data_IF_362160849766
#
_entry.id   IF_362160849766
#
_cell.length_a   1.000
_cell.length_b   1.000
_cell.length_c   1.000
_cell.angle_alpha   90.00
_cell.angle_beta   90.00
_cell.angle_gamma   90.00
#
_symmetry.space_group_name_H-M   'P 1'
#
loop_
_entity.id
_entity.type
_entity.pdbx_description
1 polymer ?
#
# COMPACT_ATOMS: atom_id res chain seq x y z
N UNK A 1 9.55 -26.18 -7.17
CA UNK A 1 8.73 -24.31 -7.14
C UNK A 1 8.89 -23.31 -6.80
N UNK A 2 8.62 -22.33 -7.47
CA UNK A 2 9.46 -21.14 -7.38
C UNK A 2 8.92 -20.03 -7.04
N UNK A 3 9.09 -19.35 -5.68
CA UNK A 3 8.03 -17.56 -5.72
C UNK A 3 8.88 -16.42 -5.40
N UNK A 4 8.77 -15.88 -6.25
CA UNK A 4 9.40 -14.21 -6.27
C UNK A 4 9.32 -13.48 -4.71
N UNK A 5 9.68 -12.93 -4.36
CA UNK A 5 9.39 -11.64 -3.16
C UNK A 5 10.46 -10.84 -3.62
N UNK A 6 10.97 -11.16 -4.71
CA UNK A 6 11.98 -9.80 -5.16
C UNK A 6 12.03 -8.62 -4.00
N UNK A 7 13.17 -9.30 -3.24
CA UNK A 7 13.75 -8.59 -2.24
C UNK A 7 15.33 -8.91 -1.65
N UNK A 8 15.81 -7.77 -1.31
CA UNK A 8 17.36 -7.63 -1.74
C UNK A 8 17.95 -7.59 -0.24
N UNK A 9 18.80 -7.97 0.20
CA UNK A 9 19.86 -6.71 1.26
C UNK A 9 19.39 -6.77 2.82
N UNK A 10 18.86 -6.14 3.26
CA UNK A 10 18.37 -6.25 4.58
C UNK A 10 16.78 -7.10 4.46
N UNK A 11 16.11 -6.91 3.38
CA UNK A 11 14.60 -7.36 3.73
C UNK A 11 14.53 -9.05 3.25
N UNK A 12 15.74 -8.97 2.41
CA UNK A 12 15.93 -10.75 2.23
C UNK A 12 16.50 -11.12 3.36
N UNK A 13 17.41 -10.62 4.14
CA UNK A 13 17.68 -11.33 5.44
C UNK A 13 15.99 -11.44 6.61
N UNK A 14 15.29 -10.35 6.39
CA UNK A 14 13.74 -10.49 7.20
C UNK A 14 12.92 -11.82 6.62
N UNK A 15 13.03 -12.18 5.03
CA UNK A 15 12.67 -13.03 4.88
C UNK A 15 12.83 -14.38 5.32
N UNK A 16 14.50 -14.60 4.97
CA UNK A 16 15.43 -16.14 5.25
C UNK A 16 14.79 -15.92 6.93
N UNK A 17 15.26 -14.72 7.81
CA UNK A 17 14.81 -15.66 9.43
C UNK A 17 13.29 -15.46 9.67
N UNK A 18 12.19 -15.16 8.56
CA UNK A 18 10.76 -15.29 8.82
C UNK A 18 10.49 -16.78 8.37
N UNK A 19 11.28 -17.03 7.43
CA UNK A 19 11.26 -18.49 6.94
C UNK A 19 11.67 -19.50 8.41
N UNK A 20 12.68 -19.45 8.64
CA UNK A 20 13.49 -20.28 9.64
C UNK A 20 12.71 -20.28 10.77
N UNK A 21 12.17 -19.47 11.59
CA UNK A 21 11.60 -19.44 12.66
C UNK A 21 10.01 -19.99 12.38
N UNK A 22 9.51 -19.79 11.26
CA UNK A 22 8.12 -20.58 11.13
C UNK A 22 8.65 -21.84 10.78
N UNK A 23 9.30 -22.17 9.98
CA UNK A 23 9.38 -23.68 10.18
C UNK A 23 10.43 -24.57 11.07
N UNK A 24 11.34 -23.84 11.91
CA UNK A 24 12.16 -24.46 12.57
C UNK A 24 13.56 -24.87 12.42
N UNK A 25 14.05 -24.45 10.63
CA UNK A 25 15.15 -25.13 10.17
C UNK A 25 15.99 -23.82 9.95
N UNK A 26 17.09 -24.50 10.43
CA UNK A 26 18.55 -23.35 10.48
C UNK A 26 18.67 -22.92 9.19
N UNK A 27 19.37 -21.49 9.01
CA UNK A 27 18.93 -20.94 7.62
C UNK A 27 20.77 -20.85 7.56
N UNK A 28 21.14 -21.37 6.17
CA UNK A 28 23.07 -21.34 5.75
C UNK A 28 22.79 -20.94 4.63
N UNK A 29 24.03 -19.82 5.21
CA UNK A 29 24.68 -18.86 3.74
C UNK A 29 25.66 -19.97 3.36
N UNK A 30 25.06 -19.83 2.06
CA UNK A 30 26.00 -20.68 1.08
C UNK A 30 26.94 -18.78 -0.18
N UNK A 31 27.57 -19.04 0.66
CA UNK A 31 29.02 -18.11 -0.26
C UNK A 31 29.22 -18.11 -1.55
N UNK A 32 30.27 -17.56 -2.42
CA UNK A 32 30.00 -17.30 -3.44
C UNK A 32 30.62 -18.61 -3.95
N UNK A 33 29.97 -18.75 -5.42
CA UNK A 33 29.21 -18.17 -6.13
C UNK A 33 27.62 -18.23 -6.20
N UNK A 34 26.79 -18.89 -5.60
CA UNK A 34 25.50 -18.66 -5.42
C UNK A 34 24.85 -17.64 -4.34
N UNK A 35 25.64 -17.17 -3.20
CA UNK A 35 25.28 -16.45 -2.00
C UNK A 35 23.74 -16.64 -1.90
N UNK A 36 23.34 -18.06 -1.69
CA UNK A 36 21.96 -18.04 -1.52
C UNK A 36 21.65 -18.57 -0.14
N UNK A 37 20.97 -18.40 0.51
CA UNK A 37 21.12 -19.26 1.74
C UNK A 37 19.56 -20.54 2.15
N UNK A 38 20.11 -21.76 2.41
CA UNK A 38 19.66 -23.01 2.45
C UNK A 38 18.77 -23.36 3.97
N UNK A 39 17.27 -23.42 3.68
CA UNK A 39 16.59 -23.49 4.93
C UNK A 39 16.02 -24.84 4.79
N UNK A 40 16.56 -25.67 5.55
CA UNK A 40 15.74 -27.43 5.42
C UNK A 40 16.03 -27.74 3.87
N UNK A 41 14.71 -28.05 3.12
CA UNK A 41 14.27 -28.29 1.59
C UNK A 41 14.24 -26.94 0.95
N UNK A 42 14.34 -26.25 1.02
CA UNK A 42 14.10 -25.07 0.35
C UNK A 42 15.37 -23.61 0.51
N UNK A 43 15.55 -23.14 -0.50
CA UNK A 43 16.95 -22.19 -0.71
C UNK A 43 16.37 -20.88 -1.49
N UNK A 44 16.56 -19.55 -0.52
CA UNK A 44 16.38 -18.22 -1.25
C UNK A 44 17.50 -17.79 -1.77
N UNK A 45 17.54 -17.47 -2.98
CA UNK A 45 18.60 -16.89 -3.85
C UNK A 45 18.87 -15.58 -3.54
N UNK A 46 19.94 -15.07 -4.34
CA UNK A 46 20.49 -13.49 -3.60
C UNK A 46 18.90 -12.79 -4.23
N UNK A 47 18.31 -12.53 -5.02
CA UNK A 47 17.06 -11.32 -5.81
C UNK A 47 15.88 -11.81 -4.78
N UNK A 48 16.07 -12.97 -3.63
CA UNK A 48 15.25 -13.10 -2.74
C UNK A 48 13.80 -14.08 -3.63
N UNK A 49 14.11 -14.79 -4.34
CA UNK A 49 13.27 -15.99 -4.68
C UNK A 49 13.62 -17.32 -4.05
N UNK A 50 12.52 -17.46 -3.53
CA UNK A 50 12.15 -18.80 -2.63
C UNK A 50 11.76 -20.17 -4.07
N UNK A 51 12.98 -21.21 -3.58
CA UNK A 51 12.80 -22.52 -4.34
C UNK A 51 12.91 -23.62 -3.35
N UNK A 52 11.68 -24.35 -3.62
CA UNK A 52 11.22 -25.64 -2.65
C UNK A 52 11.43 -26.72 -3.55
N UNK A 53 10.67 -27.85 -3.00
CA UNK A 53 11.03 -29.43 -3.65
C UNK A 53 9.13 -29.34 -3.89
N UNK A 54 8.69 -30.02 -4.85
CA UNK A 54 7.50 -30.22 -5.16
C UNK A 54 6.96 -31.38 -4.14
N UNK A 55 5.51 -30.67 -3.50
CA UNK A 55 5.24 -31.03 -2.14
C UNK A 55 5.60 -30.66 -1.08
N UNK A 56 6.33 -30.09 -0.71
CA UNK A 56 6.68 -28.56 0.08
C UNK A 56 5.36 -28.23 0.50
N UNK A 57 5.01 -28.28 1.54
CA UNK A 57 3.66 -27.28 2.45
C UNK A 57 3.89 -25.94 2.07
N UNK A 58 3.88 -25.55 1.08
CA UNK A 58 4.42 -23.75 0.96
C UNK A 58 2.59 -22.87 1.82
N UNK A 59 1.26 -23.30 1.49
CA UNK A 59 0.63 -22.64 1.39
C UNK A 59 0.25 -22.05 3.06
N UNK A 60 0.58 -23.01 4.03
CA UNK A 60 0.93 -22.69 5.81
C UNK A 60 1.79 -21.48 6.03
N UNK A 61 3.52 -21.78 4.85
CA UNK A 61 4.04 -20.68 4.69
C UNK A 61 3.94 -19.75 4.54
N UNK A 62 3.32 -19.43 3.30
CA UNK A 62 2.96 -18.37 2.50
C UNK A 62 2.24 -17.38 3.70
N UNK A 63 0.51 -18.41 4.03
CA UNK A 63 0.34 -17.51 5.11
C UNK A 63 0.49 -16.52 6.58
N UNK A 64 2.09 -17.42 6.78
CA UNK A 64 2.24 -17.24 8.25
C UNK A 64 3.43 -16.17 7.71
N UNK A 65 3.79 -15.98 6.42
CA UNK A 65 4.98 -14.97 6.08
C UNK A 65 4.05 -13.62 6.02
N UNK A 66 2.67 -13.51 5.32
CA UNK A 66 1.93 -13.12 4.96
C UNK A 66 1.36 -12.27 6.26
N UNK A 67 1.15 -13.04 7.62
CA UNK A 67 0.88 -12.15 8.88
C UNK A 67 2.08 -11.76 9.41
N UNK A 68 3.39 -11.66 9.01
CA UNK A 68 4.52 -10.90 9.46
C UNK A 68 4.92 -9.85 8.50
N UNK A 69 3.94 -9.56 7.30
CA UNK A 69 4.42 -8.55 6.28
C UNK A 69 4.85 -8.36 5.37
N UNK A 70 4.95 -10.30 4.99
CA UNK A 70 6.34 -10.71 3.95
C UNK A 70 5.36 -10.91 2.92
N UNK A 71 5.19 -10.51 1.81
CA UNK A 71 4.19 -10.96 1.27
C UNK A 71 4.90 -11.44 -0.64
N UNK A 72 4.44 -12.52 -1.14
CA UNK A 72 5.10 -12.83 -2.39
C UNK A 72 4.53 -12.04 -3.36
N UNK A 73 5.59 -11.65 -4.21
CA UNK A 73 5.06 -11.15 -6.04
C UNK A 73 3.65 -11.27 -6.31
N UNK A 74 3.83 -12.65 -6.46
CA UNK A 74 2.67 -13.61 -7.20
C UNK A 74 0.71 -12.62 -6.26
N UNK A 75 1.37 -12.47 -4.72
CA UNK A 75 0.10 -12.66 -3.99
C UNK A 75 -0.15 -11.07 -4.39
N UNK A 76 0.87 -10.26 -4.45
CA UNK A 76 0.55 -8.18 -4.57
C UNK A 76 0.21 -8.45 -5.96
N UNK A 77 0.52 -9.06 -7.01
CA UNK A 77 -0.49 -9.50 -8.31
C UNK A 77 -1.62 -9.53 -8.11
N UNK A 78 -2.10 -10.68 -7.38
CA UNK A 78 -3.41 -10.52 -6.93
C UNK A 78 -4.53 -10.07 -6.25
N UNK A 79 -3.88 -9.41 -5.16
CA UNK A 79 -4.58 -8.38 -4.25
C UNK A 79 -4.26 -6.70 -5.05
N UNK A 80 -4.06 -7.11 -6.16
CA UNK A 80 -4.31 -5.84 -7.09
C UNK A 80 -6.32 -5.06 -7.09
N UNK A 81 -6.48 -4.18 -6.76
CA UNK A 81 -7.98 -3.65 -6.13
C UNK A 81 -7.99 -2.69 -7.86
N UNK A 82 -8.71 -2.75 -8.73
CA UNK A 82 -9.45 -1.91 -9.58
C UNK A 82 -10.62 -1.74 -9.78
N UNK A 83 -11.07 -0.35 -9.25
CA UNK A 83 -12.66 0.16 -8.76
C UNK A 83 -13.00 0.83 -10.04
N UNK A 84 -13.85 0.51 -10.90
CA UNK A 84 -14.34 0.93 -12.07
C UNK A 84 -15.76 2.17 -11.27
N UNK A 85 -15.69 3.06 -12.06
CA UNK A 85 -17.43 3.91 -11.85
C UNK A 85 -18.21 4.33 -13.40
N UNK A 86 -19.01 3.89 -13.25
CA UNK A 86 -19.89 4.21 -14.17
C UNK A 86 -19.33 5.51 -15.35
N UNK A 87 -19.31 5.47 -16.15
CA UNK A 87 -19.33 6.97 -16.67
C UNK A 87 -20.06 7.85 -16.77
N UNK A 88 -21.10 7.86 -16.73
CA UNK A 88 -22.38 8.40 -16.59
C UNK A 88 -22.39 9.58 -15.21
N UNK A 89 -21.65 9.04 -14.54
CA UNK A 89 -21.67 9.71 -13.19
C UNK A 89 -20.06 10.70 -13.26
N UNK A 90 -19.71 10.55 -14.19
CA UNK A 90 -18.27 11.51 -14.68
C UNK A 90 -17.99 12.36 -15.47
N UNK A 91 -18.69 13.37 -15.87
CA UNK A 91 -19.00 14.22 -16.85
C UNK A 91 -17.59 14.73 -17.35
N UNK A 92 -17.26 15.70 -18.52
CA UNK A 92 -15.76 15.95 -18.44
C UNK A 92 -15.57 16.73 -17.76
N UNK A 93 -16.25 17.89 -17.11
CA UNK A 93 -15.87 18.68 -15.89
C UNK A 93 -15.44 18.22 -14.79
N UNK A 94 -16.10 17.33 -14.43
CA UNK A 94 -15.50 16.25 -12.95
C UNK A 94 -14.09 15.81 -13.10
N UNK A 95 -13.68 14.82 -14.44
CA UNK A 95 -12.56 14.60 -14.75
C UNK A 95 -11.30 15.81 -14.92
N UNK A 96 -11.56 16.39 -15.25
CA UNK A 96 -11.01 18.03 -15.44
C UNK A 96 -10.37 18.40 -14.20
N UNK A 97 -11.66 18.31 -13.40
CA UNK A 97 -11.43 19.06 -11.67
C UNK A 97 -10.23 17.88 -10.87
N UNK A 98 -11.14 16.17 -11.45
CA UNK A 98 -9.92 15.33 -10.84
C UNK A 98 -8.65 15.01 -11.82
N UNK A 99 -8.10 15.19 -12.18
CA UNK A 99 -6.98 15.33 -12.73
C UNK A 99 -5.68 16.81 -11.89
N UNK A 100 -6.97 18.04 -11.64
CA UNK A 100 -6.18 19.01 -11.11
C UNK A 100 -5.93 18.89 -9.40
N UNK A 101 -7.00 18.00 -8.91
CA UNK A 101 -6.77 17.65 -7.68
C UNK A 101 -5.58 16.50 -7.86
N UNK A 102 -5.45 15.37 -8.67
CA UNK A 102 -4.31 14.81 -8.74
C UNK A 102 -3.18 15.39 -8.65
N UNK A 103 -2.80 16.13 -9.55
CA UNK A 103 -1.84 17.73 -9.61
C UNK A 103 -1.32 17.69 -8.29
N UNK A 104 -2.13 18.12 -7.91
CA UNK A 104 -2.06 19.14 -6.22
C UNK A 104 -1.83 18.02 -5.60
N UNK A 105 -2.10 16.96 -5.14
CA UNK A 105 -2.07 15.83 -3.87
C UNK A 105 -1.50 14.52 -4.36
N UNK A 106 -1.27 14.44 -5.66
CA UNK A 106 -1.17 13.27 -6.38
C UNK A 106 0.02 12.57 -5.63
N UNK A 107 1.42 13.64 -5.00
CA UNK A 107 2.27 12.16 -4.53
C UNK A 107 1.81 12.11 -2.84
N UNK A 108 0.91 12.86 -2.57
CA UNK A 108 0.40 12.47 -1.42
C UNK A 108 -0.40 11.38 -0.82
N UNK A 109 -1.08 11.20 -2.21
CA UNK A 109 -1.87 10.14 -2.51
C UNK A 109 -1.51 8.79 -2.84
N UNK A 110 -0.40 8.67 -3.41
CA UNK A 110 0.58 7.88 -3.71
C UNK A 110 1.53 7.34 -3.11
N UNK A 111 1.95 8.28 -1.94
CA UNK A 111 2.39 7.58 -0.70
C UNK A 111 1.32 6.91 0.21
N UNK A 112 0.19 7.54 0.50
CA UNK A 112 -0.55 6.86 1.18
C UNK A 112 -1.70 5.27 0.81
N UNK A 113 -1.37 5.10 -0.62
CA UNK A 113 -2.03 4.27 -1.03
C UNK A 113 -0.86 2.90 -1.68
N UNK A 114 0.36 3.50 -1.14
CA UNK A 114 1.40 2.91 -2.04
C UNK A 114 1.00 2.27 -3.70
N UNK A 115 1.12 3.17 -4.53
CA UNK A 115 1.44 3.01 -5.86
C UNK A 115 2.17 4.16 -6.42
N UNK A 116 2.46 3.70 -7.35
CA UNK A 116 3.31 4.42 -8.48
C UNK A 116 2.73 5.35 -9.01
N UNK A 117 1.67 5.11 -9.47
CA UNK A 117 0.58 6.13 -10.57
C UNK A 117 -0.81 5.81 -10.16
N UNK A 118 -0.96 7.53 -10.50
CA UNK A 118 -2.51 7.48 -10.21
C UNK A 118 -3.47 7.66 -11.93
N UNK A 119 -2.84 6.90 -12.47
CA UNK A 119 -3.55 7.00 -14.25
C UNK A 119 -4.73 6.41 -13.45
N UNK A 120 -5.79 6.51 -14.73
CA UNK A 120 -6.79 5.97 -14.84
C UNK A 120 -7.63 6.14 -16.30
N UNK A 121 -8.42 5.06 -16.46
CA UNK A 121 -8.50 4.75 -17.69
C UNK A 121 -9.87 4.99 -17.81
N UNK A 122 -10.46 5.50 -19.30
CA UNK A 122 -11.90 5.98 -19.33
C UNK A 122 -11.93 4.95 -20.90
N UNK A 123 -13.28 4.10 -20.06
CA UNK A 123 -13.45 3.20 -21.00
C UNK A 123 -15.33 3.62 -21.91
N UNK A 124 -15.51 2.73 -22.54
CA UNK A 124 -16.95 3.17 -23.34
C UNK A 124 -18.40 3.36 -22.03
N UNK A 125 -18.08 2.77 -20.85
CA UNK A 125 -19.08 2.36 -20.04
C UNK A 125 -18.47 3.36 -18.68
N UNK A 126 -17.26 2.79 -18.32
CA UNK A 126 -16.66 3.36 -17.05
C UNK A 126 -15.10 3.61 -17.09
N UNK A 127 -15.24 4.22 -15.90
CA UNK A 127 -13.68 4.53 -15.84
C UNK A 127 -13.05 3.64 -14.96
N UNK A 128 -11.85 3.43 -14.73
CA UNK A 128 -11.17 2.68 -14.10
C UNK A 128 -10.05 2.96 -13.32
N UNK A 129 -9.77 2.65 -12.28
CA UNK A 129 -8.99 3.03 -11.47
C UNK A 129 -7.93 2.23 -10.65
N UNK A 130 -7.05 1.70 -11.01
CA UNK A 130 -6.25 0.78 -10.22
C UNK A 130 -5.27 0.41 -10.15
N UNK A 131 -5.37 1.80 -8.41
CA UNK A 131 -4.93 2.27 -7.79
C UNK A 131 -4.84 1.68 -6.50
N UNK A 132 -5.31 0.71 -6.42
CA UNK A 132 -4.89 0.12 -4.88
C UNK A 132 -4.33 -0.97 -4.75
N UNK A 133 -4.00 -1.55 -3.63
CA UNK A 133 -3.77 -3.29 -3.23
C UNK A 133 -4.47 -3.49 -1.78
N UNK A 134 -4.61 -4.57 -1.85
CA UNK A 134 -5.65 -5.10 -0.42
C UNK A 134 -4.32 -5.72 0.42
N UNK A 135 -4.50 -5.37 1.61
CA UNK A 135 -3.87 -6.15 2.61
C UNK A 135 -4.62 -6.77 3.20
N UNK A 136 -5.63 -6.26 3.62
CA UNK A 136 -6.79 -6.75 4.26
C UNK A 136 -8.21 -6.64 3.34
N UNK A 137 -8.83 -8.01 3.67
CA UNK A 137 -10.39 -7.56 2.99
C UNK A 137 -11.38 -6.48 2.87
N UNK A 138 -11.11 -6.30 4.39
CA UNK A 138 -11.25 -4.88 4.84
C UNK A 138 -11.30 -3.57 4.17
N UNK A 139 -10.11 -3.30 3.63
CA UNK A 139 -9.52 -2.62 2.65
C UNK A 139 -10.51 -1.74 1.91
N UNK A 140 -11.15 -2.97 0.88
CA UNK A 140 -11.92 -2.54 -0.07
C UNK A 140 -12.87 -1.61 0.10
N UNK A 141 -13.41 -1.41 1.37
CA UNK A 141 -14.45 -0.81 1.66
C UNK A 141 -13.74 1.05 1.74
N UNK A 142 -12.87 0.95 2.33
CA UNK A 142 -12.07 1.75 2.59
C UNK A 142 -11.67 2.86 1.04
N UNK A 143 -10.95 1.92 0.23
CA UNK A 143 -10.67 2.28 -1.53
C UNK A 143 -11.80 2.86 -1.41
N UNK A 144 -13.00 1.78 -1.66
CA UNK A 144 -14.19 2.39 -2.33
C UNK A 144 -14.80 3.77 -2.17
N UNK A 145 -15.09 3.71 -0.65
CA UNK A 145 -15.40 4.98 0.14
C UNK A 145 -14.62 6.29 -0.23
N UNK A 146 -13.42 6.30 -0.19
CA UNK A 146 -12.09 7.00 -0.52
C UNK A 146 -12.55 7.72 -1.59
N UNK A 147 -12.69 6.75 -3.25
CA UNK A 147 -12.45 6.97 -4.60
C UNK A 147 -13.71 7.96 -4.64
N UNK A 148 -15.44 7.18 -4.00
CA UNK A 148 -16.03 7.87 -4.00
C UNK A 148 -16.51 9.60 -3.60
N UNK A 149 -15.69 9.92 -2.39
CA UNK A 149 -15.58 11.25 -1.64
C UNK A 149 -14.49 11.97 -2.68
N UNK A 150 -13.52 11.08 -3.39
CA UNK A 150 -12.57 12.29 -3.99
C UNK A 150 -13.56 12.28 -5.54
N UNK A 151 -14.27 11.84 -6.18
CA UNK A 151 -14.99 12.10 -7.35
C UNK A 151 -15.96 12.92 -7.09
N UNK A 152 -16.34 12.92 -5.82
CA UNK A 152 -17.83 13.62 -5.01
C UNK A 152 -17.46 15.39 -5.04
N UNK A 153 -16.11 15.55 -4.10
CA UNK A 153 -15.17 16.47 -4.46
C UNK A 153 -14.51 17.15 -5.59
N UNK A 154 -14.10 16.43 -6.63
CA UNK A 154 -14.23 17.02 -7.95
C UNK A 154 -15.78 17.30 -8.79
N UNK A 155 -16.51 16.60 -8.72
CA UNK A 155 -17.94 17.20 -9.27
C UNK A 155 -18.12 18.94 -8.70
N UNK A 156 -17.98 18.50 -7.19
CA UNK A 156 -18.91 19.59 -6.27
C UNK A 156 -17.69 21.28 -6.48
N UNK A 157 -16.44 21.02 -6.10
CA UNK A 157 -15.15 21.85 -6.36
C UNK A 157 -15.65 22.75 -7.30
N UNK A 158 -15.82 24.29 -7.40
CA UNK A 158 -16.12 24.99 -8.28
C UNK A 158 -14.63 25.92 -8.37
N UNK A 159 -13.51 25.70 -7.62
CA UNK A 159 -12.12 25.74 -7.72
C UNK A 159 -11.44 25.64 -6.93
N UNK A 160 -10.47 24.79 -7.39
CA UNK A 160 -9.29 23.59 -6.84
C UNK A 160 -8.05 24.85 -6.89
N UNK A 161 -7.19 24.99 -5.72
CA UNK A 161 -6.25 25.92 -4.69
C UNK A 161 -5.23 24.99 -5.51
N UNK A 162 -3.92 25.43 -6.72
CA UNK A 162 -3.08 25.23 -6.66
C UNK A 162 -1.46 25.41 -5.70
N UNK A 163 -2.17 25.20 -4.74
CA UNK A 163 -0.92 25.09 -4.02
C UNK A 163 -0.67 23.85 -3.16
N UNK A 164 0.58 22.91 -3.93
CA UNK A 164 1.11 21.39 -3.60
C UNK A 164 1.22 22.24 -1.89
N UNK A 165 1.08 21.30 -1.18
CA UNK A 165 0.94 20.65 0.40
C UNK A 165 3.10 20.14 0.23
N UNK A 166 3.21 21.62 0.76
CA UNK A 166 4.82 21.09 1.14
C UNK A 166 5.13 21.29 2.64
N UNK A 167 3.69 19.94 3.37
CA UNK A 167 4.01 19.97 4.79
C UNK A 167 5.21 18.89 4.88
N UNK A 168 6.11 19.40 5.86
CA UNK A 168 7.43 17.82 6.25
C UNK A 168 6.33 16.87 7.20
N UNK A 169 5.16 16.56 7.41
CA UNK A 169 4.63 15.75 7.73
C UNK A 169 3.27 15.35 6.95
N UNK A 170 3.43 14.10 6.41
CA UNK A 170 2.59 14.14 4.94
C UNK A 170 1.52 13.31 6.22
N UNK A 171 1.42 12.63 6.79
CA UNK A 171 0.22 11.77 7.97
C UNK A 171 -0.50 12.77 8.31
N UNK A 172 -0.26 13.74 8.96
CA UNK A 172 -1.05 15.18 9.07
C UNK A 172 -1.54 15.69 7.64
N UNK A 173 -1.43 15.97 7.32
CA UNK A 173 -1.62 16.85 5.32
C UNK A 173 -2.71 15.52 4.90
N UNK A 174 -2.61 14.35 5.21
CA UNK A 174 -3.45 13.30 4.80
C UNK A 174 -4.67 13.52 4.95
N UNK A 175 -4.42 13.45 6.42
CA UNK A 175 -6.09 13.54 7.62
C UNK A 175 -6.25 14.62 7.50
N UNK A 176 -5.56 16.08 7.09
CA UNK A 176 -6.08 17.41 6.89
C UNK A 176 -7.32 16.79 5.26
N UNK A 177 -6.38 16.45 4.66
CA UNK A 177 -7.52 16.00 3.18
C UNK A 177 -8.66 14.74 3.44
N UNK A 178 -8.38 14.03 3.71
CA UNK A 178 -9.34 13.12 4.24
C UNK A 178 -10.88 13.85 4.42
N UNK A 179 -10.41 14.58 5.98
CA UNK A 179 -11.67 15.64 6.61
C UNK A 179 -12.61 16.40 5.43
N UNK A 180 -11.05 16.94 4.82
CA UNK A 180 -12.31 17.82 3.73
C UNK A 180 -12.91 16.68 2.82
N UNK A 181 -12.35 15.19 2.42
CA UNK A 181 -13.56 14.97 2.10
C UNK A 181 -14.73 14.05 3.05
N UNK A 182 -14.84 14.68 4.05
CA UNK A 182 -15.95 14.15 4.23
C UNK A 182 -15.88 13.40 5.63
N UNK A 183 -14.23 12.51 5.97
CA UNK A 183 -13.81 11.59 6.63
C UNK A 183 -14.22 12.19 7.90
N UNK A 184 -15.26 12.54 8.86
CA UNK A 184 -15.25 13.14 9.75
C UNK A 184 -16.14 12.35 11.01
N UNK A 185 -15.67 12.43 12.24
CA UNK A 185 -16.18 11.65 12.97
C UNK A 185 -15.52 10.13 13.53
N UNK A 186 -16.47 9.59 14.51
CA UNK A 186 -15.87 7.93 14.89
C UNK A 186 -16.07 6.86 14.08
N UNK A 187 -17.35 7.26 13.16
CA UNK A 187 -17.55 5.91 12.35
C UNK A 187 -16.55 6.20 11.25
N UNK A 188 -15.85 6.94 10.66
CA UNK A 188 -14.95 6.77 9.75
C UNK A 188 -13.02 6.45 10.09
N UNK A 189 -13.45 5.74 11.45
CA UNK A 189 -12.39 5.78 12.67
C UNK A 189 -11.45 5.08 11.79
N UNK A 190 -11.65 3.39 11.38
CA UNK A 190 -11.27 2.59 10.58
C UNK A 190 -11.04 2.80 9.53
N UNK A 191 -11.92 3.57 8.71
CA UNK A 191 -11.66 4.39 7.16
C UNK A 191 -10.07 5.58 7.10
N UNK A 192 -10.24 5.94 8.27
CA UNK A 192 -8.79 6.76 8.16
C UNK A 192 -7.58 5.73 9.03
N UNK A 193 -7.58 5.17 9.77
CA UNK A 193 -6.60 4.24 9.43
C UNK A 193 -6.05 3.35 8.99
N UNK A 194 -7.02 2.83 8.10
CA UNK A 194 -6.60 2.36 6.88
C UNK A 194 -5.86 3.02 5.95
N UNK A 195 -6.17 4.29 5.53
CA UNK A 195 -6.03 5.28 4.32
C UNK A 195 -4.90 6.01 4.88
N UNK A 196 -4.53 6.21 6.26
CA UNK A 196 -2.86 6.46 7.47
C UNK A 196 -1.81 5.62 6.84
N UNK A 197 -2.13 4.65 7.21
CA UNK A 197 -1.37 3.16 7.19
C UNK A 197 0.21 3.37 6.63
N UNK A 198 0.46 3.40 6.28
CA UNK A 198 1.51 3.90 5.18
C UNK A 198 2.17 5.09 5.40
N UNK A 199 1.77 6.02 6.14
CA UNK A 199 2.31 7.32 5.64
C UNK A 199 2.87 7.22 7.33
N UNK A 200 4.24 8.09 7.16
CA UNK A 200 5.13 8.31 8.81
C UNK A 200 4.47 9.93 8.92
N UNK A 201 4.49 9.75 10.49
CA UNK A 201 4.83 10.89 11.41
C UNK A 201 2.93 11.22 12.01
N UNK A 202 3.14 12.11 12.51
CA UNK A 202 2.16 12.06 13.62
C UNK A 202 0.90 12.54 12.89
N UNK A 203 -0.06 11.56 12.67
CA UNK A 203 -1.64 12.27 12.65
C UNK A 203 -2.13 13.75 13.25
N UNK A 204 -1.77 13.71 14.66
CA UNK A 204 -2.50 15.26 15.51
C UNK A 204 -1.52 16.34 15.11
N UNK A 205 -0.67 16.68 14.96
CA UNK A 205 0.59 17.44 15.09
C UNK A 205 1.20 17.74 13.54
N UNK A 206 1.46 18.73 13.06
CA UNK A 206 1.57 19.68 12.26
C UNK A 206 3.01 19.75 12.15
N UNK A 207 3.94 19.81 13.03
CA UNK A 207 5.01 19.62 13.20
C UNK A 207 5.84 18.84 13.93
N UNK A 208 5.49 17.47 13.33
CA UNK A 208 6.11 16.26 14.12
C UNK A 208 5.78 16.59 15.66
N UNK A 209 5.09 15.70 16.30
CA UNK A 209 5.41 15.78 18.11
C UNK A 209 6.68 15.96 18.69
N UNK A 210 6.99 16.36 19.50
CA UNK A 210 8.30 16.16 20.63
C UNK A 210 7.95 15.13 21.19
N UNK A 211 8.95 14.30 20.75
CA UNK A 211 9.16 12.72 21.54
C UNK A 211 9.23 13.42 23.17
N UNK A 212 8.27 12.70 24.07
CA UNK A 212 8.32 13.06 24.98
C UNK A 212 9.71 12.11 25.50
N UNK A 213 10.71 12.66 25.34
CA UNK A 213 11.99 12.32 26.45
C UNK A 213 11.34 11.93 27.65
N UNK A 214 10.87 11.32 28.25
CA UNK A 214 10.63 11.11 29.60
C UNK A 214 12.34 11.22 30.53
N UNK A 215 12.54 12.10 30.83
CA UNK A 215 13.35 12.22 32.02
C UNK A 215 13.00 11.63 33.14
N UNK A 216 13.75 11.00 33.88
CA UNK A 216 13.58 10.03 35.06
C UNK A 216 12.43 9.38 35.40
#
# INVERSE_FOLDING_TARGET
MEIKFNCTGAERKKLVQAISEITGENAEYQFMPSCAYNIGPMTVDKEGTLHCEDGTDIGGLLQELRKRGVIAETEKANNRLTISIPKEKLDEQTLTNLDRILENKGTLIQHALQTDSLEYTVKESEVQFPWFTLEEPEDADAYSRFLTALIDMAKNQKRINNKPDTSDNEKYAFRCFLLRLGFIGTEFKSIRKVLLRHLTGSSAFRNGGVSDAVSE
#
